data_IF_254916643350
#
_entry.id   IF_254916643350
#
_cell.length_a   1.000
_cell.length_b   1.000
_cell.length_c   1.000
_cell.angle_alpha   90.00
_cell.angle_beta   90.00
_cell.angle_gamma   90.00
#
_symmetry.space_group_name_H-M   'P 1'
#
loop_
_entity.id
_entity.type
_entity.pdbx_description
1 polymer ?
#
# COMPACT_ATOMS: atom_id res chain seq x y z
N UNK A 1 -13.35 9.46 16.23
CA UNK A 1 -13.08 10.78 15.75
C UNK A 1 -11.86 10.89 15.00
N UNK A 2 -12.17 10.89 13.41
CA UNK A 2 -11.07 11.12 12.61
C UNK A 2 -10.15 12.17 12.96
N UNK A 3 -8.88 11.63 12.72
CA UNK A 3 -7.59 12.70 13.31
C UNK A 3 -7.00 13.50 12.01
N UNK A 4 -7.70 15.11 11.77
CA UNK A 4 -7.19 15.02 10.74
C UNK A 4 -5.70 16.11 10.80
N UNK A 5 -5.13 15.83 10.19
CA UNK A 5 -3.51 16.99 9.97
C UNK A 5 -4.08 18.32 9.43
N UNK A 6 -3.76 19.20 10.73
CA UNK A 6 -3.94 20.55 10.57
C UNK A 6 -2.25 20.98 9.57
N UNK A 7 -2.25 21.23 8.28
CA UNK A 7 -1.44 22.07 7.75
C UNK A 7 -1.21 23.65 7.67
N UNK A 8 -2.43 24.31 8.16
CA UNK A 8 -2.65 26.02 8.31
C UNK A 8 -1.16 26.58 9.11
N UNK A 9 -0.66 27.42 8.21
CA UNK A 9 0.41 28.46 8.78
C UNK A 9 0.16 28.91 9.61
N UNK A 10 -1.63 29.45 9.32
CA UNK A 10 -1.73 30.29 11.11
C UNK A 10 -1.79 30.04 12.47
N UNK A 11 -1.16 28.56 12.36
CA UNK A 11 -1.14 27.73 13.60
C UNK A 11 0.03 27.87 13.97
N UNK A 12 1.08 27.96 13.69
CA UNK A 12 2.48 27.96 13.22
C UNK A 12 3.65 29.26 13.70
N UNK A 13 2.74 30.33 13.00
CA UNK A 13 3.37 31.56 13.22
C UNK A 13 4.47 32.05 12.46
N UNK A 14 4.37 31.10 11.10
CA UNK A 14 5.77 30.50 10.09
C UNK A 14 5.54 31.64 8.97
N UNK A 15 6.51 32.58 8.75
CA UNK A 15 6.03 33.91 7.80
C UNK A 15 7.79 33.52 6.77
N UNK A 16 8.28 32.90 6.89
CA UNK A 16 10.31 32.20 6.04
C UNK A 16 10.07 30.46 6.05
N UNK A 17 9.93 29.92 5.27
CA UNK A 17 10.40 28.56 4.66
C UNK A 17 11.36 27.88 5.20
N UNK A 18 11.77 27.18 5.28
CA UNK A 18 12.77 26.24 5.57
C UNK A 18 14.43 26.59 4.78
N UNK A 19 14.16 26.97 3.21
CA UNK A 19 15.12 27.92 2.90
C UNK A 19 15.65 29.05 2.99
N UNK A 20 14.56 29.68 3.80
CA UNK A 20 14.67 31.25 4.39
C UNK A 20 14.16 31.91 3.32
N UNK A 21 13.18 31.40 2.89
CA UNK A 21 12.42 32.43 1.72
C UNK A 21 11.19 32.73 2.52
N UNK A 22 10.66 34.03 1.85
CA UNK A 22 9.15 34.29 2.27
C UNK A 22 8.24 34.01 1.81
N UNK A 23 7.23 32.96 2.86
CA UNK A 23 6.34 32.43 2.40
C UNK A 23 4.98 33.40 1.72
N UNK A 24 4.36 33.80 0.69
CA UNK A 24 3.03 33.56 -0.09
C UNK A 24 2.42 34.08 0.64
N UNK A 25 1.75 35.37 1.08
CA UNK A 25 0.77 36.11 1.77
C UNK A 25 -0.56 35.33 1.65
N UNK A 26 -0.60 34.51 0.51
CA UNK A 26 -1.76 33.92 -0.29
C UNK A 26 -1.75 32.25 0.18
N UNK A 27 -0.77 31.57 1.00
CA UNK A 27 -0.32 30.64 1.25
C UNK A 27 -0.74 30.13 2.51
N UNK A 28 -2.36 29.76 2.57
CA UNK A 28 -2.85 29.06 3.66
C UNK A 28 -2.37 28.59 4.77
N UNK A 29 -1.59 27.09 3.97
CA UNK A 29 -1.53 25.70 4.16
C UNK A 29 -0.59 24.98 3.56
N UNK A 30 0.07 23.96 4.38
CA UNK A 30 1.05 23.28 3.16
C UNK A 30 2.15 23.35 4.05
N UNK A 31 3.15 22.84 2.99
CA UNK A 31 5.01 22.07 3.66
C UNK A 31 5.48 23.07 3.86
N UNK A 32 5.40 24.29 3.52
CA UNK A 32 6.67 25.69 3.98
C UNK A 32 6.06 26.00 5.30
N UNK A 33 4.88 25.81 5.73
CA UNK A 33 4.60 26.31 6.99
C UNK A 33 5.16 25.10 7.88
N UNK A 34 5.13 23.36 7.48
CA UNK A 34 5.65 22.67 9.02
C UNK A 34 6.94 21.99 8.40
N UNK A 35 7.92 22.63 8.58
CA UNK A 35 8.81 22.09 8.36
C UNK A 35 9.45 21.07 9.49
N UNK A 36 10.58 20.41 8.99
CA UNK A 36 11.28 19.20 9.94
C UNK A 36 11.80 19.93 11.39
N UNK A 37 10.81 18.61 12.14
CA UNK A 37 10.65 18.54 13.49
C UNK A 37 9.10 20.01 14.28
N UNK A 38 8.43 19.98 12.96
CA UNK A 38 7.02 20.66 13.23
C UNK A 38 6.61 20.55 13.98
N UNK A 39 5.74 20.05 15.08
CA UNK A 39 4.69 19.16 15.47
C UNK A 39 3.28 19.82 15.25
N UNK A 40 2.48 19.04 15.01
CA UNK A 40 1.25 19.47 14.85
C UNK A 40 0.34 19.89 16.35
N UNK A 41 -0.28 21.05 16.01
CA UNK A 41 -0.46 21.47 17.32
C UNK A 41 -1.49 20.99 18.13
N UNK A 42 -1.02 20.05 19.32
CA UNK A 42 -2.01 19.29 20.16
C UNK A 42 -2.99 19.41 21.08
N UNK A 43 -4.29 19.57 21.19
CA UNK A 43 -5.00 20.34 22.34
C UNK A 43 -4.28 19.85 23.74
N UNK A 44 -4.69 21.06 24.60
CA UNK A 44 -3.95 21.03 26.15
C UNK A 44 -4.28 19.48 26.92
N UNK A 45 -2.78 19.01 27.52
CA UNK A 45 -2.81 17.06 27.74
C UNK A 45 -3.14 16.39 26.99
N UNK A 46 -2.96 16.70 25.66
CA UNK A 46 -2.21 15.50 24.69
C UNK A 46 -0.95 15.59 24.27
N UNK A 47 -0.40 14.38 24.64
CA UNK A 47 1.23 13.69 24.63
C UNK A 47 0.93 12.95 23.02
N UNK A 48 1.92 13.74 22.28
CA UNK A 48 1.77 12.34 21.08
C UNK A 48 3.46 11.82 21.56
N UNK A 49 3.10 10.38 21.50
CA UNK A 49 4.36 9.49 21.56
C UNK A 49 4.09 9.00 20.11
N UNK A 50 5.05 9.53 19.49
CA UNK A 50 5.15 8.90 17.97
C UNK A 50 5.64 7.78 18.04
N UNK A 51 4.70 6.28 18.43
CA UNK A 51 5.70 5.04 18.03
C UNK A 51 5.71 4.59 16.34
N UNK A 52 7.12 5.29 15.99
CA UNK A 52 7.70 5.21 14.31
C UNK A 52 7.73 3.54 14.41
N UNK A 53 7.09 3.16 13.74
CA UNK A 53 6.91 1.29 13.67
C UNK A 53 7.59 0.86 12.33
N UNK A 54 9.26 0.22 12.06
CA UNK A 54 9.26 -0.33 11.05
C UNK A 54 8.48 -0.95 10.18
N UNK A 55 8.59 -0.89 8.44
CA UNK A 55 7.49 -1.31 8.05
C UNK A 55 8.19 -2.00 6.83
N UNK A 56 7.78 -3.34 6.46
CA UNK A 56 8.29 -4.03 5.59
C UNK A 56 6.66 -3.65 4.01
N UNK A 57 7.25 -3.10 3.07
CA UNK A 57 6.43 -3.28 1.75
C UNK A 57 6.60 -4.31 0.66
N UNK A 58 5.49 -4.97 0.50
CA UNK A 58 5.23 -5.76 -0.20
C UNK A 58 4.08 -5.99 -1.45
N UNK A 59 4.57 -6.26 -2.59
CA UNK A 59 3.78 -5.80 -3.80
C UNK A 59 3.68 -7.15 -4.57
N UNK A 60 2.51 -7.78 -4.04
CA UNK A 60 2.34 -9.06 -4.78
C UNK A 60 1.52 -8.79 -6.20
N UNK A 61 2.66 -9.90 -7.26
CA UNK A 61 1.91 -9.77 -8.53
C UNK A 61 1.33 -10.55 -9.23
N UNK A 62 0.29 -11.03 -9.65
CA UNK A 62 -0.71 -11.95 -10.12
C UNK A 62 -0.03 -12.68 -11.06
N UNK A 63 1.08 -12.52 -11.78
CA UNK A 63 1.79 -13.02 -12.84
C UNK A 63 3.14 -13.48 -12.53
N UNK A 64 3.22 -13.37 -11.24
CA UNK A 64 4.99 -13.95 -10.92
C UNK A 64 4.03 -15.94 -10.18
N UNK A 65 4.88 -15.92 -11.31
CA UNK A 65 4.72 -17.48 -11.49
C UNK A 65 5.29 -17.96 -10.15
N UNK A 66 6.29 -17.51 -9.51
CA UNK A 66 7.78 -18.40 -8.60
C UNK A 66 8.31 -18.93 -9.22
N UNK A 67 8.37 -19.38 -10.21
CA UNK A 67 9.86 -20.02 -11.27
C UNK A 67 10.45 -19.22 -11.72
N UNK A 68 11.65 -18.49 -11.49
CA UNK A 68 12.32 -17.30 -11.70
C UNK A 68 12.79 -17.57 -13.42
N UNK A 69 11.73 -17.82 -14.26
CA UNK A 69 11.66 -17.38 -15.55
C UNK A 69 11.73 -16.09 -15.53
N UNK A 70 12.60 -15.29 -17.06
CA UNK A 70 12.35 -14.16 -17.11
C UNK A 70 10.92 -13.36 -17.46
N UNK A 71 10.00 -13.79 -17.13
CA UNK A 71 9.05 -12.88 -17.53
C UNK A 71 8.46 -11.99 -16.41
N UNK A 72 8.82 -10.83 -15.94
CA UNK A 72 8.32 -9.87 -15.08
C UNK A 72 7.07 -9.05 -16.07
N UNK A 73 6.26 -9.73 -16.13
CA UNK A 73 5.06 -9.46 -16.85
C UNK A 73 3.88 -9.04 -15.64
N UNK A 74 4.27 -7.66 -15.56
CA UNK A 74 3.00 -6.73 -14.69
C UNK A 74 2.37 -6.53 -14.90
N UNK A 75 1.59 -6.86 -16.40
CA UNK A 75 0.64 -6.55 -16.98
C UNK A 75 0.07 -7.94 -17.92
N UNK A 76 -1.43 -8.32 -17.57
CA UNK A 76 -1.70 -9.10 -18.82
C UNK A 76 -3.18 -9.28 -19.63
N UNK A 77 -3.67 -9.75 -19.94
CA UNK A 77 -4.67 -10.33 -20.79
C UNK A 77 -5.70 -10.75 -20.38
N UNK A 78 -7.02 -10.21 -20.17
CA UNK A 78 -8.00 -10.93 -20.02
C UNK A 78 -9.07 -11.09 -20.73
N UNK A 79 -9.27 -12.66 -21.72
CA UNK A 79 -9.61 -13.03 -22.70
C UNK A 79 -11.25 -12.52 -22.77
N UNK A 80 -12.33 -12.26 -23.54
CA UNK A 80 -13.41 -12.36 -23.70
C UNK A 80 -13.74 -13.63 -23.18
N UNK A 81 -15.07 -13.73 -22.61
CA UNK A 81 -16.04 -14.94 -22.22
C UNK A 81 -16.51 -15.54 -23.46
N UNK A 82 -16.91 -17.08 -23.46
CA UNK A 82 -17.77 -17.51 -24.38
C UNK A 82 -18.96 -17.07 -24.13
N UNK A 83 -20.27 -17.47 -25.40
CA UNK A 83 -21.43 -17.50 -25.47
C UNK A 83 -22.33 -17.88 -24.39
N UNK A 84 -21.61 -19.63 -23.85
CA UNK A 84 -22.26 -20.00 -22.94
C UNK A 84 -21.89 -19.63 -21.80
N UNK A 85 -20.89 -18.97 -21.53
CA UNK A 85 -20.02 -18.52 -20.11
C UNK A 85 -21.30 -17.19 -19.92
N UNK A 86 -21.48 -16.33 -20.82
CA UNK A 86 -21.71 -15.51 -20.98
C UNK A 86 -23.58 -15.29 -20.72
N UNK A 87 -23.79 -16.69 -21.39
CA UNK A 87 -25.68 -17.06 -20.98
C UNK A 87 -26.11 -17.80 -19.60
N UNK A 88 -24.60 -18.14 -18.73
CA UNK A 88 -24.80 -18.12 -17.55
C UNK A 88 -24.59 -16.94 -16.14
N UNK A 89 -24.48 -15.91 -16.88
CA UNK A 89 -23.64 -14.71 -15.82
C UNK A 89 -22.39 -15.06 -15.44
N UNK A 90 -21.28 -15.72 -15.76
CA UNK A 90 -20.55 -16.34 -14.81
C UNK A 90 -18.92 -15.83 -16.14
N UNK A 91 -19.59 -14.31 -16.37
CA UNK A 91 -18.16 -13.74 -16.89
C UNK A 91 -17.13 -13.04 -16.37
N UNK A 92 -16.53 -13.65 -15.91
CA UNK A 92 -15.34 -13.09 -14.51
C UNK A 92 -13.81 -14.39 -14.77
N UNK A 93 -13.08 -13.73 -15.00
CA UNK A 93 -11.71 -14.06 -14.96
C UNK A 93 -10.82 -14.30 -13.91
N UNK A 94 -10.53 -15.10 -13.33
CA UNK A 94 -9.97 -15.92 -11.91
C UNK A 94 -8.81 -16.06 -12.08
N UNK A 95 -7.75 -15.08 -11.80
CA UNK A 95 -6.37 -15.61 -11.77
C UNK A 95 -5.70 -15.64 -10.30
N UNK A 96 -4.96 -16.52 -10.14
CA UNK A 96 -4.42 -16.69 -8.60
C UNK A 96 -3.09 -17.10 -8.80
N UNK A 97 -2.36 -16.55 -7.88
CA UNK A 97 -0.92 -16.85 -7.70
C UNK A 97 -0.69 -17.09 -6.11
N UNK A 98 0.61 -17.92 -5.76
CA UNK A 98 0.86 -17.64 -4.62
C UNK A 98 2.50 -17.73 -4.02
N UNK A 99 2.40 -16.60 -3.14
CA UNK A 99 3.83 -15.85 -2.82
C UNK A 99 4.58 -16.30 -1.23
N UNK A 100 5.33 -16.79 -1.35
CA UNK A 100 5.62 -16.83 0.06
C UNK A 100 6.67 -14.87 1.07
N UNK A 101 6.01 -15.13 1.33
CA UNK A 101 6.70 -14.01 2.27
C UNK A 101 8.18 -14.08 3.00
N UNK A 102 8.95 -13.58 2.96
CA UNK A 102 9.84 -14.19 3.53
C UNK A 102 10.15 -13.84 5.08
N UNK A 103 10.11 -12.63 5.38
CA UNK A 103 9.56 -11.94 6.99
C UNK A 103 8.20 -11.24 6.67
N UNK A 104 7.37 -12.13 7.88
CA UNK A 104 5.74 -11.82 8.29
C UNK A 104 5.82 -10.37 9.40
N UNK A 105 5.16 -10.22 9.72
CA UNK A 105 4.53 -9.69 11.35
C UNK A 105 3.23 -9.13 11.24
N UNK A 106 2.66 -7.93 11.74
CA UNK A 106 1.52 -7.62 11.60
C UNK A 106 1.11 -6.79 10.39
N UNK A 107 0.20 -7.48 9.97
CA UNK A 107 -0.78 -6.28 8.22
C UNK A 107 -0.98 -5.16 8.88
N UNK A 108 -0.75 -3.97 8.94
CA UNK A 108 -1.32 -3.08 8.53
C UNK A 108 -2.07 -1.92 8.18
N UNK A 109 -1.66 -2.20 6.43
CA UNK A 109 -1.95 -1.89 5.19
C UNK A 109 -2.28 -2.78 3.96
N UNK A 110 -3.73 -3.26 3.80
CA UNK A 110 -3.21 -3.53 2.08
C UNK A 110 -4.26 -2.91 1.11
N UNK A 111 -3.84 -2.79 -0.21
CA UNK A 111 -4.83 -2.43 -1.22
C UNK A 111 -4.02 -2.89 -2.60
N UNK A 112 -4.88 -3.51 -2.92
CA UNK A 112 -4.91 -4.20 -4.37
C UNK A 112 -4.91 -2.73 -5.54
N UNK A 113 -4.15 -3.03 -6.57
CA UNK A 113 -3.99 -2.29 -7.92
C UNK A 113 -4.93 -2.93 -9.28
N UNK A 114 -5.76 -2.36 -9.77
CA UNK A 114 -6.63 -3.31 -11.28
C UNK A 114 -6.59 -1.47 -12.23
N UNK A 115 -6.56 -2.18 -12.72
CA UNK A 115 -7.18 -1.56 -13.81
C UNK A 115 -9.04 -1.81 -14.52
N UNK A 116 -9.52 -1.04 -15.63
CA UNK A 116 -10.67 -0.98 -16.39
C UNK A 116 -11.08 -2.13 -16.26
N UNK A 117 -12.33 -2.89 -15.48
CA UNK A 117 -12.24 -4.26 -16.05
C UNK A 117 -12.40 -5.12 -14.53
N UNK A 118 -11.28 -4.77 -13.79
CA UNK A 118 -11.20 -5.22 -12.17
C UNK A 118 -12.36 -5.08 -11.46
N UNK A 119 -12.80 -6.33 -10.64
CA UNK A 119 -13.68 -6.62 -10.24
C UNK A 119 -13.75 -6.49 -8.69
N UNK A 120 -12.66 -6.84 -8.36
CA UNK A 120 -11.67 -6.99 -7.31
C UNK A 120 -10.64 -8.15 -7.17
N UNK A 121 -9.75 -7.81 -6.18
CA UNK A 121 -8.76 -8.73 -5.38
C UNK A 121 -8.78 -8.86 -4.09
N UNK A 122 -8.33 -10.34 -3.30
CA UNK A 122 -8.63 -10.95 -1.84
C UNK A 122 -6.93 -11.34 -1.69
N UNK A 123 -6.51 -11.23 -0.72
CA UNK A 123 -5.09 -12.28 -0.28
C UNK A 123 -5.83 -12.33 1.07
N UNK A 124 -5.48 -13.72 0.80
CA UNK A 124 -5.71 -14.89 2.12
C UNK A 124 -3.96 -15.35 2.61
N UNK A 125 -4.10 -15.80 3.53
CA UNK A 125 -3.09 -16.65 4.71
C UNK A 125 -3.05 -18.27 4.04
N UNK A 126 -1.96 -18.91 4.38
CA UNK A 126 -1.73 -20.00 4.09
C UNK A 126 -3.29 -21.23 4.65
N UNK A 127 -3.22 -20.53 6.01
CA UNK A 127 -4.33 -21.55 6.48
C UNK A 127 -5.78 -21.43 5.72
N UNK A 128 -6.16 -20.27 4.10
CA UNK A 128 -7.26 -20.08 3.86
C UNK A 128 -7.93 -18.56 5.06
N UNK A 129 -7.23 -18.35 5.44
CA UNK A 129 -8.64 -16.83 6.33
C UNK A 129 -7.96 -15.97 5.10
N UNK A 130 -8.96 -15.29 5.10
CA UNK A 130 -8.77 -13.54 4.50
C UNK A 130 -8.30 -12.38 5.24
N UNK A 131 -7.16 -11.96 4.63
CA UNK A 131 -6.01 -11.29 5.43
C UNK A 131 -6.60 -9.70 4.64
N UNK A 132 -6.76 -9.30 3.38
CA UNK A 132 -7.71 -8.05 2.85
C UNK A 132 -8.25 -8.72 1.87
N UNK A 133 -9.29 -7.66 1.56
CA UNK A 133 -10.16 -7.66 0.57
C UNK A 133 -9.99 -6.09 -0.22
N UNK A 134 -10.04 -6.05 -1.85
CA UNK A 134 -10.24 -4.76 -2.01
C UNK A 134 -10.70 -4.63 -3.09
N UNK A 135 -11.54 -3.91 -3.23
CA UNK A 135 -12.79 -3.67 -3.64
C UNK A 135 -12.96 -2.46 -5.03
N UNK A 136 -12.84 -2.16 -6.25
CA UNK A 136 -12.65 -1.27 -6.80
C UNK A 136 -13.99 -0.16 -6.85
N UNK A 137 -13.15 1.15 -6.78
CA UNK A 137 -14.91 2.33 -7.11
C UNK A 137 -14.92 2.83 -8.24
N UNK A 138 -15.53 2.77 -8.97
CA UNK A 138 -15.96 3.43 -10.27
C UNK A 138 -16.21 4.37 -10.53
N UNK A 139 -15.88 5.46 -11.59
CA UNK A 139 -16.07 6.24 -11.69
C UNK A 139 -17.49 6.23 -12.63
N UNK A 140 -18.31 7.58 -12.56
CA UNK A 140 -19.73 7.83 -13.25
C UNK A 140 -19.90 9.07 -14.20
N UNK A 141 -19.03 10.03 -14.42
CA UNK A 141 -19.06 11.15 -15.16
C UNK A 141 -17.79 11.07 -16.72
N UNK A 142 -17.65 12.43 -16.68
CA UNK A 142 -16.77 12.18 -17.77
C UNK A 142 -16.05 13.34 -17.35
N UNK A 143 -15.77 13.96 -16.21
CA UNK A 143 -14.49 14.54 -15.31
C UNK A 143 -13.25 13.66 -15.01
N UNK A 144 -12.00 14.46 -15.09
CA UNK A 144 -10.59 13.83 -14.50
C UNK A 144 -11.05 13.19 -13.17
N UNK A 145 -10.50 11.98 -13.01
CA UNK A 145 -10.86 10.95 -11.61
C UNK A 145 -12.14 11.05 -11.04
N UNK A 146 -13.06 10.61 -12.28
CA UNK A 146 -14.56 10.41 -12.25
C UNK A 146 -15.29 9.75 -13.49
N UNK A 147 -14.34 8.88 -13.89
CA UNK A 147 -14.83 8.60 -15.76
C UNK A 147 -14.94 7.05 -15.43
N UNK A 148 -16.42 7.44 -16.68
CA UNK A 148 -17.67 6.38 -16.23
C UNK A 148 -16.66 5.12 -17.07
N UNK A 149 -16.63 3.65 -16.33
CA UNK A 149 -15.83 2.84 -16.99
C UNK A 149 -14.64 2.87 -16.34
N UNK A 150 -14.23 4.07 -15.51
CA UNK A 150 -12.99 3.72 -14.83
C UNK A 150 -12.71 3.34 -13.91
N UNK A 151 -11.92 2.81 -13.37
CA UNK A 151 -11.74 2.92 -11.96
C UNK A 151 -10.91 3.68 -10.96
N UNK A 152 -11.71 4.37 -10.52
CA UNK A 152 -11.51 5.85 -9.79
C UNK A 152 -10.90 5.51 -8.14
N UNK A 153 -10.66 4.69 -7.91
CA UNK A 153 -10.30 4.09 -6.45
C UNK A 153 -10.31 2.70 -5.91
N UNK A 154 -9.52 2.18 -5.13
CA UNK A 154 -9.60 0.96 -4.85
C UNK A 154 -9.46 0.51 -2.90
N UNK A 155 -10.49 -0.34 -2.23
CA UNK A 155 -10.83 0.08 -1.09
C UNK A 155 -9.55 -0.44 -0.39
N UNK A 156 -9.74 -0.11 1.04
CA UNK A 156 -8.09 -0.54 1.35
C UNK A 156 -8.34 -1.23 2.73
N UNK A 157 -7.54 -2.08 3.20
CA UNK A 157 -7.74 -2.61 4.43
C UNK A 157 -6.64 -1.95 5.60
N UNK A 158 -7.48 -1.58 6.47
CA UNK A 158 -6.67 -1.34 8.13
C UNK A 158 -6.88 -2.17 9.20
N UNK A 159 -6.45 -3.29 9.27
CA UNK A 159 -6.52 -4.10 10.11
C UNK A 159 -5.97 -3.39 11.69
N UNK A 160 -6.84 -3.80 12.58
CA UNK A 160 -6.24 -3.18 13.62
C UNK A 160 -4.84 -4.23 14.21
N UNK A 161 -3.85 -3.07 14.55
CA UNK A 161 -2.31 -3.65 15.24
C UNK A 161 -2.21 -4.76 15.78
N UNK A 162 -2.09 -6.28 15.42
CA UNK A 162 -1.82 -7.01 16.10
C UNK A 162 -3.30 -8.41 15.55
N UNK A 163 -4.33 -7.30 15.21
CA UNK A 163 -5.82 -8.93 15.00
C UNK A 163 -4.76 -9.09 13.40
N UNK A 164 -4.57 -9.17 12.71
CA UNK A 164 -3.98 -9.79 11.10
C UNK A 164 -2.24 -10.15 11.40
N UNK A 165 -1.80 -12.01 11.63
CA UNK A 165 -0.60 -11.81 11.71
C UNK A 165 0.12 -12.54 10.32
N UNK A 166 0.98 -12.08 9.81
CA UNK A 166 1.47 -13.07 8.43
C UNK A 166 3.23 -13.95 9.54
N UNK A 167 2.83 -14.78 9.19
CA UNK A 167 4.04 -16.01 9.76
C UNK A 167 5.42 -15.50 8.80
N UNK A 168 6.88 -15.92 9.82
CA UNK A 168 7.86 -16.15 8.63
C UNK A 168 8.08 -17.01 7.70
N UNK A 169 8.44 -17.00 6.23
CA UNK A 169 7.90 -17.88 5.36
C UNK A 169 6.23 -18.05 4.61
N UNK A 170 5.73 -17.73 5.17
CA UNK A 170 3.99 -17.85 4.75
C UNK A 170 3.88 -18.04 3.48
N UNK A 171 2.74 -18.76 3.15
CA UNK A 171 2.50 -18.48 1.89
C UNK A 171 1.30 -17.87 1.74
N UNK A 172 1.25 -16.75 1.05
CA UNK A 172 0.21 -16.37 1.00
C UNK A 172 -0.38 -16.12 -1.03
N UNK A 173 -2.09 -16.63 -0.63
CA UNK A 173 -2.71 -16.66 -1.84
C UNK A 173 -3.32 -15.23 -2.11
N UNK A 174 -2.98 -14.80 -3.60
CA UNK A 174 -3.54 -13.24 -3.95
C UNK A 174 -4.56 -14.01 -4.94
N UNK A 175 -5.97 -13.73 -5.17
CA UNK A 175 -6.89 -13.40 -6.07
C UNK A 175 -7.09 -12.67 -7.11
N UNK A 176 -6.82 -12.24 -8.44
CA UNK A 176 -7.55 -11.51 -8.70
C UNK A 176 -9.02 -11.64 -9.67
N UNK A 177 -9.71 -10.95 -9.61
CA UNK A 177 -11.25 -10.70 -10.60
C UNK A 177 -11.44 -9.76 -11.51
N UNK A 178 -10.95 -10.53 -13.00
CA UNK A 178 -11.60 -9.12 -13.83
C UNK A 178 -13.16 -9.46 -14.32
N UNK A 179 -13.56 -8.56 -14.61
CA UNK A 179 -14.50 -9.10 -15.60
C UNK A 179 -13.92 -9.40 -17.65
N UNK A 180 -14.87 -10.54 -17.40
CA UNK A 180 -14.27 -11.09 -19.12
C UNK A 180 -15.73 -11.05 -19.94
N UNK A 181 -17.00 -9.79 -19.86
CA UNK A 181 -17.43 -9.22 -20.25
C UNK A 181 -17.17 -9.09 -21.95
N UNK A 182 -15.68 -8.69 -22.06
CA UNK A 182 -14.98 -7.83 -23.06
C UNK A 182 -13.48 -8.31 -22.81
N UNK A 183 -13.28 -7.90 -24.04
CA UNK A 183 -11.34 -8.52 -23.92
C UNK A 183 -10.66 -6.95 -23.15
N UNK A 184 -9.86 -7.22 -22.09
CA UNK A 184 -9.14 -6.18 -21.24
C UNK A 184 -7.71 -6.54 -21.71
N UNK A 185 -7.21 -5.46 -21.73
CA UNK A 185 -5.16 -5.59 -22.22
C UNK A 185 -5.02 -4.70 -21.46
N UNK A 186 -3.39 -4.99 -21.17
CA UNK A 186 -2.85 -4.05 -20.14
C UNK A 186 -2.96 -3.82 -18.75
N UNK A 187 -4.18 -5.09 -18.56
CA UNK A 187 -4.80 -5.50 -16.95
C UNK A 187 -3.22 -5.91 -15.93
N UNK A 188 -3.51 -4.85 -14.84
CA UNK A 188 -2.57 -5.50 -13.80
C UNK A 188 -3.44 -6.30 -12.82
N UNK A 189 -2.79 -7.06 -11.63
CA UNK A 189 -3.12 -8.16 -10.81
C UNK A 189 -2.13 -7.34 -9.36
N UNK A 190 -2.07 -6.31 -9.13
CA UNK A 190 -0.83 -6.45 -8.11
C UNK A 190 -1.97 -5.68 -6.58
N UNK A 191 -1.14 -6.08 -5.72
CA UNK A 191 -1.30 -6.42 -4.25
C UNK A 191 -0.48 -5.69 -3.78
N UNK A 192 -0.68 -4.34 -3.16
CA UNK A 192 0.30 -3.70 -2.09
C UNK A 192 0.21 -4.60 -0.46
N UNK A 193 0.60 -4.85 0.09
CA UNK A 193 0.83 -4.85 1.50
C UNK A 193 1.72 -4.05 2.37
N UNK A 194 1.60 -3.45 3.38
CA UNK A 194 2.79 -2.92 4.93
C UNK A 194 2.14 -3.86 5.81
N UNK A 195 3.66 -4.51 5.62
CA UNK A 195 3.86 -5.20 7.29
C UNK A 195 4.90 -4.79 8.30
N UNK A 196 3.96 -4.60 9.33
CA UNK A 196 4.63 -3.93 10.78
C UNK A 196 5.54 -4.89 11.18
N UNK A 197 7.16 -5.05 11.29
CA UNK A 197 7.83 -5.81 12.28
C UNK A 197 7.26 -6.02 13.60
N UNK A 198 7.33 -6.94 14.40
CA UNK A 198 7.15 -7.44 15.34
C UNK A 198 8.33 -6.20 15.93
N UNK A 199 8.22 -5.39 16.90
CA UNK A 199 9.29 -4.91 17.75
C UNK A 199 9.68 -6.02 18.53
N UNK A 200 11.02 -6.92 18.23
CA UNK A 200 11.71 -7.91 19.37
C UNK A 200 12.24 -6.77 20.33
N UNK A 201 11.45 -6.41 21.74
CA UNK A 201 11.91 -5.52 22.50
C UNK A 201 13.39 -6.35 22.75
N UNK A 202 14.50 -5.89 21.90
CA UNK A 202 16.21 -5.70 22.68
C UNK A 202 16.22 -5.11 23.28
N UNK A 203 16.56 -5.20 24.03
CA UNK A 203 17.02 -3.71 25.46
C UNK A 203 18.13 -3.09 24.97
N UNK A 204 17.47 -1.54 25.27
CA UNK A 204 18.19 -0.82 24.70
C UNK A 204 20.25 -0.76 24.55
N UNK A 205 20.87 -0.96 23.97
CA UNK A 205 21.80 -1.09 23.66
C UNK A 205 22.60 0.05 24.78
N UNK A 206 23.27 -0.21 25.86
CA UNK A 206 23.63 0.93 26.50
C UNK A 206 24.93 2.13 25.50
N UNK A 207 25.13 2.64 26.74
CA UNK A 207 25.72 3.96 25.84
C UNK A 207 27.11 3.43 25.11
N UNK A 208 26.92 3.63 23.78
CA UNK A 208 27.89 3.35 23.15
C UNK A 208 29.32 4.04 23.51
N UNK A 209 30.47 3.15 23.82
CA UNK A 209 32.09 3.47 24.29
C UNK A 209 32.47 3.70 22.88
N UNK A 210 32.98 4.74 22.44
CA UNK A 210 34.22 4.93 21.47
C UNK A 210 33.27 5.05 19.98
N UNK A 211 33.60 6.20 19.72
CA UNK A 211 32.57 6.32 18.33
C UNK A 211 34.11 6.54 17.21
N UNK A 212 34.52 5.65 16.70
CA UNK A 212 35.18 5.52 15.65
C UNK A 212 34.47 5.22 14.42
N UNK A 213 34.63 6.28 13.16
CA UNK A 213 33.96 6.14 12.14
C UNK A 213 33.96 5.02 11.12
N UNK A 214 32.56 5.26 10.79
CA UNK A 214 32.36 3.88 9.82
C UNK A 214 31.68 4.55 8.85
N UNK A 215 32.14 5.38 7.58
CA UNK A 215 31.19 5.60 6.21
C UNK A 215 30.90 4.43 5.83
N UNK A 216 29.46 4.15 5.87
CA UNK A 216 28.84 3.31 4.54
C UNK A 216 27.25 3.20 4.44
N UNK A 217 26.67 4.13 3.32
CA UNK A 217 25.77 4.08 2.93
C UNK A 217 25.80 3.00 1.85
N UNK A 218 25.53 1.61 1.70
CA UNK A 218 25.39 0.69 0.95
C UNK A 218 24.60 -0.43 1.82
N UNK A 219 23.17 -0.57 2.39
CA UNK A 219 22.24 -1.80 2.20
C UNK A 219 20.53 -1.12 1.77
N UNK A 220 20.88 -0.58 0.50
CA UNK A 220 19.28 -1.08 -0.25
C UNK A 220 19.18 -2.04 -0.52
N UNK A 221 18.52 -2.96 0.43
CA UNK A 221 18.16 -4.41 0.50
C UNK A 221 16.91 -4.14 -1.09
N UNK A 222 17.12 -3.98 -2.29
CA UNK A 222 16.49 -4.37 -3.67
C UNK A 222 16.41 -5.48 -3.57
N UNK A 223 15.54 -6.43 -2.85
CA UNK A 223 14.81 -8.00 -3.26
C UNK A 223 14.57 -7.15 -4.37
N UNK A 224 15.38 -8.02 -5.66
CA UNK A 224 14.86 -8.39 -6.83
C UNK A 224 13.53 -9.58 -6.38
N UNK A 225 12.39 -9.01 -6.46
CA UNK A 225 11.59 -9.86 -7.27
C UNK A 225 10.91 -8.64 -8.20
N UNK A 226 10.36 -9.50 -9.46
CA UNK A 226 10.11 -8.62 -10.28
C UNK A 226 8.79 -7.86 -9.42
#
# INVERSE_FOLDING_TARGET
MKKKRDTRCNLYNVTVDEDGDEIQANYTGGLNCCYDETQCKLREGFELRPRIVPVKVYILDITDTGTGSDSCNVEYEVKECTSEERGKGDCIDIQTTRLVVPRGGDLIYGVAHQHSGGVGSSLYGQDGRLLCKSLPSYGHGKEAGNEANYIVGMSTCYPKPGSVKIADGETLTLISNYSSNQMHTGVMGLFYILVAEQEEVRPLPGPPKNMTHLNSLSDWCVYNSC
#
